data_IF_034373575586
#
_entry.id   IF_034373575586
#
_cell.length_a   1.000
_cell.length_b   1.000
_cell.length_c   1.000
_cell.angle_alpha   90.00
_cell.angle_beta   90.00
_cell.angle_gamma   90.00
#
_symmetry.space_group_name_H-M   'P 1'
#
loop_
_entity.id
_entity.type
_entity.pdbx_description
1 polymer ?
#
# COMPACT_ATOMS: atom_id res chain seq x y z
N UNK A 1 16.93 -37.67 -0.02
CA UNK A 1 16.09 -37.43 0.81
C UNK A 1 15.71 -36.40 0.70
N UNK A 2 14.56 -36.05 0.10
CA UNK A 2 13.95 -34.49 -0.29
C UNK A 2 13.94 -33.81 1.09
N UNK A 3 14.61 -32.50 0.68
CA UNK A 3 13.99 -31.27 1.85
C UNK A 3 13.86 -29.96 1.28
N UNK A 4 12.89 -29.08 1.74
CA UNK A 4 12.55 -27.98 1.39
C UNK A 4 12.80 -26.76 2.42
N UNK A 5 12.60 -25.75 2.07
CA UNK A 5 13.10 -24.79 3.32
C UNK A 5 11.42 -23.84 3.00
N UNK A 6 11.37 -23.49 4.16
CA UNK A 6 10.22 -22.79 4.48
C UNK A 6 10.50 -21.15 4.85
N UNK A 7 10.11 -20.35 3.74
CA UNK A 7 10.59 -18.98 3.82
C UNK A 7 9.13 -17.78 3.86
N UNK A 8 9.42 -17.00 4.28
CA UNK A 8 8.29 -16.04 4.48
C UNK A 8 8.83 -14.60 3.68
N UNK A 9 8.35 -15.00 2.06
CA UNK A 9 8.29 -13.72 1.14
C UNK A 9 7.33 -13.77 0.66
N UNK A 10 7.57 -12.06 0.14
CA UNK A 10 6.33 -11.76 -0.01
C UNK A 10 7.18 -11.04 -1.68
N UNK A 11 5.94 -11.67 -2.47
CA UNK A 11 6.57 -11.31 -4.29
C UNK A 11 6.60 -9.72 -4.06
N UNK A 12 6.86 -9.08 -4.89
CA UNK A 12 8.07 -7.45 -5.60
C UNK A 12 6.39 -7.07 -6.29
N UNK A 13 5.98 -7.76 -7.12
CA UNK A 13 4.80 -7.90 -8.13
C UNK A 13 3.58 -7.71 -7.81
N UNK A 14 3.35 -8.82 -6.60
CA UNK A 14 2.01 -8.20 -6.10
C UNK A 14 1.92 -7.05 -5.19
N UNK A 15 3.04 -6.97 -4.62
CA UNK A 15 3.07 -5.75 -3.49
C UNK A 15 2.98 -4.37 -4.33
N UNK A 16 3.21 -4.26 -5.39
CA UNK A 16 3.39 -3.27 -6.69
C UNK A 16 1.84 -3.21 -7.14
N UNK A 17 0.91 -4.54 -7.52
CA UNK A 17 -0.04 -4.70 -7.90
C UNK A 17 -1.18 -3.86 -6.54
N UNK A 18 -0.90 -4.45 -5.58
CA UNK A 18 -1.95 -3.93 -4.44
C UNK A 18 -1.53 -2.34 -4.23
N UNK A 19 -0.41 -1.78 -4.14
CA UNK A 19 -0.15 -0.88 -3.98
C UNK A 19 -0.82 0.80 -5.48
N UNK A 20 -1.01 -0.07 -6.34
CA UNK A 20 -1.49 0.07 -6.84
C UNK A 20 -3.40 0.55 -7.38
N UNK A 21 -3.43 -0.57 -7.13
CA UNK A 21 -4.94 -0.47 -7.03
C UNK A 21 -5.64 0.53 -5.58
N UNK A 22 -4.46 0.53 -4.42
CA UNK A 22 -4.79 1.34 -3.13
C UNK A 22 -5.23 2.49 -3.61
N UNK A 23 -3.57 3.25 -4.18
CA UNK A 23 -3.67 4.50 -5.64
C UNK A 23 -5.22 4.40 -6.22
N UNK A 24 -5.30 3.82 -6.85
CA UNK A 24 -7.01 3.86 -7.20
C UNK A 24 -7.95 3.97 -6.58
N UNK A 25 -8.28 3.39 -5.54
CA UNK A 25 -9.35 3.59 -4.51
C UNK A 25 -9.14 4.80 -4.32
N UNK A 26 -8.10 5.26 -3.37
CA UNK A 26 -7.83 6.70 -2.75
C UNK A 26 -8.61 7.93 -3.91
N UNK A 27 -8.13 7.58 -5.60
CA UNK A 27 -8.43 8.58 -5.91
C UNK A 27 -9.76 8.33 -6.35
N UNK A 28 -10.59 7.60 -6.08
CA UNK A 28 -11.58 7.52 -6.55
C UNK A 28 -12.72 7.64 -5.54
N UNK A 29 -12.23 7.78 -4.51
CA UNK A 29 -12.78 8.07 -2.87
C UNK A 29 -13.31 9.00 -2.80
N UNK A 30 -14.82 10.22 -2.83
CA UNK A 30 -14.99 11.12 -3.19
C UNK A 30 -14.61 11.88 -1.07
N UNK A 31 -14.56 11.33 -0.29
CA UNK A 31 -13.67 11.50 0.98
C UNK A 31 -12.45 12.03 1.00
N UNK A 32 -11.62 11.91 -0.12
CA UNK A 32 -10.11 12.00 0.07
C UNK A 32 -10.11 12.97 -1.43
N UNK A 33 -11.39 12.97 -2.40
CA UNK A 33 -11.22 14.16 -3.13
C UNK A 33 -10.72 15.80 -2.62
N UNK A 34 -9.63 16.35 -3.23
CA UNK A 34 -8.98 16.90 -2.32
C UNK A 34 -8.42 17.19 -1.19
N UNK A 35 -7.89 15.92 -0.37
CA UNK A 35 -7.14 15.52 0.17
C UNK A 35 -5.71 15.71 -0.57
N UNK A 36 -4.70 16.08 0.69
CA UNK A 36 -3.16 15.50 0.25
C UNK A 36 -3.45 14.22 1.23
N UNK A 37 -3.62 13.22 0.63
CA UNK A 37 -3.55 11.77 0.97
C UNK A 37 -2.63 10.90 -0.32
N UNK A 38 -1.44 10.46 0.28
CA UNK A 38 -0.34 9.41 -0.25
C UNK A 38 0.22 8.57 -0.39
N UNK A 39 0.03 7.15 -0.89
CA UNK A 39 0.83 5.95 -0.74
C UNK A 39 2.15 6.22 -1.56
N UNK A 40 3.18 6.21 -0.71
CA UNK A 40 4.89 5.99 -1.14
C UNK A 40 5.43 4.64 -0.74
N UNK A 41 5.87 4.34 -1.70
CA UNK A 41 6.69 2.96 -1.67
C UNK A 41 8.01 3.09 -1.99
N UNK A 42 8.88 2.97 -1.09
CA UNK A 42 10.73 3.00 -1.26
C UNK A 42 10.70 1.65 -0.43
N UNK A 43 11.13 0.71 -1.63
CA UNK A 43 12.20 -0.42 -0.94
C UNK A 43 11.43 -1.56 -0.59
N UNK A 44 11.68 -1.48 0.61
CA UNK A 44 10.83 -2.21 1.54
C UNK A 44 10.19 -1.31 2.60
N UNK A 45 9.76 0.16 2.29
CA UNK A 45 8.66 0.62 3.01
C UNK A 45 7.41 1.38 2.51
N UNK A 46 6.51 1.25 2.93
CA UNK A 46 5.32 1.81 2.59
C UNK A 46 5.17 3.22 3.49
N UNK A 47 4.77 4.29 3.04
CA UNK A 47 4.51 5.06 3.64
C UNK A 47 3.32 5.96 3.72
N UNK A 48 2.49 5.69 4.20
CA UNK A 48 1.40 6.71 4.05
C UNK A 48 0.72 7.81 4.59
N UNK A 49 0.55 9.13 3.93
CA UNK A 49 0.33 10.29 4.66
C UNK A 49 -1.28 10.74 4.45
N UNK A 50 -1.56 11.49 4.99
CA UNK A 50 -2.77 12.19 5.42
C UNK A 50 -2.96 13.40 6.15
N UNK A 51 -4.30 14.17 5.79
CA UNK A 51 -3.75 15.46 6.32
C UNK A 51 -4.65 15.23 8.10
N UNK A 52 -5.53 14.25 8.50
CA UNK A 52 -5.95 14.18 9.97
C UNK A 52 -5.71 12.39 10.01
N UNK A 53 -5.77 12.44 11.34
CA UNK A 53 -5.05 10.86 11.87
C UNK A 53 -6.66 10.10 11.48
N UNK A 54 -7.91 10.94 11.50
CA UNK A 54 -9.04 10.13 10.99
C UNK A 54 -9.16 9.13 9.45
N UNK A 55 -8.44 10.10 8.30
CA UNK A 55 -7.99 9.84 7.10
C UNK A 55 -6.95 8.98 6.83
N UNK A 56 -6.22 8.55 7.63
CA UNK A 56 -5.43 7.10 7.84
C UNK A 56 -5.55 5.96 8.40
N UNK A 57 -7.03 5.87 8.86
CA UNK A 57 -7.31 5.12 9.39
C UNK A 57 -8.44 4.60 8.38
N UNK A 58 -9.10 5.04 8.04
CA UNK A 58 -10.39 4.94 7.45
C UNK A 58 -10.56 4.23 5.99
#
# INVERSE_FOLDING_TARGET
MPSFDIVSEVDKQEIDNALDQARKELATRFDFKGSAAEIIYEKDKITLTAEDGNRLRG
#
